data_IF_994652198925
#
_entry.id   IF_994652198925
#
_cell.length_a   1.000
_cell.length_b   1.000
_cell.length_c   1.000
_cell.angle_alpha   90.00
_cell.angle_beta   90.00
_cell.angle_gamma   90.00
#
_symmetry.space_group_name_H-M   'P 1'
#
loop_
_entity.id
_entity.type
_entity.pdbx_description
1 polymer ?
#
# COMPACT_ATOMS: atom_id res chain seq x y z
N UNK A 1 6.33 -8.19 1.31
CA UNK A 1 7.43 -7.79 1.47
C UNK A 1 7.72 -6.10 0.25
N UNK A 2 8.55 -5.27 1.11
CA UNK A 2 9.40 -3.81 0.41
C UNK A 2 10.28 -4.57 0.18
N UNK A 3 11.10 -3.78 -0.89
CA UNK A 3 12.10 -3.61 -1.87
C UNK A 3 12.79 -2.28 -1.97
N UNK A 4 13.67 -1.74 -1.37
CA UNK A 4 14.29 -0.69 -1.78
C UNK A 4 15.54 -0.67 -2.85
N UNK A 5 15.97 -0.67 -3.95
CA UNK A 5 17.15 -0.54 -4.72
C UNK A 5 17.77 1.02 -5.60
N UNK A 6 18.75 1.58 -4.71
CA UNK A 6 18.76 2.82 -5.15
C UNK A 6 17.35 3.73 -4.91
N UNK A 7 17.12 4.59 -5.76
CA UNK A 7 15.91 5.38 -6.07
C UNK A 7 14.74 4.74 -5.81
N UNK A 8 14.64 3.42 -6.08
CA UNK A 8 12.93 2.32 -6.41
C UNK A 8 12.75 1.77 -5.26
N UNK A 9 12.13 2.50 -4.78
CA UNK A 9 10.78 1.32 -4.20
C UNK A 9 9.95 0.16 -4.59
N UNK A 10 9.63 -0.55 -4.14
CA UNK A 10 8.48 -1.46 -4.21
C UNK A 10 7.93 -2.33 -3.78
N UNK A 11 6.54 -2.57 -2.99
CA UNK A 11 5.88 -3.11 -1.98
C UNK A 11 4.94 -3.84 -2.95
N UNK A 12 5.25 -5.10 -2.60
CA UNK A 12 4.28 -6.20 -2.78
C UNK A 12 3.67 -6.77 -1.65
N UNK A 13 2.38 -6.58 -1.45
CA UNK A 13 1.76 -7.23 0.01
C UNK A 13 1.35 -5.96 0.58
N UNK A 14 0.95 -4.99 0.21
CA UNK A 14 0.33 -3.84 1.29
C UNK A 14 -0.86 -3.87 1.20
N UNK A 15 -1.76 -3.38 2.05
CA UNK A 15 -3.34 -3.47 1.71
C UNK A 15 -4.15 -1.92 2.48
N UNK A 16 -4.84 -1.56 1.81
CA UNK A 16 -5.41 -0.27 1.64
C UNK A 16 -6.80 -0.65 1.93
N UNK A 17 -7.95 0.38 2.98
CA UNK A 17 -8.95 0.38 3.21
C UNK A 17 -9.62 1.17 2.72
N UNK A 18 -10.73 0.78 1.81
CA UNK A 18 -11.68 1.76 1.24
C UNK A 18 -14.22 1.05 1.05
N UNK A 19 -14.32 1.79 1.68
CA UNK A 19 -15.62 1.64 1.29
C UNK A 19 -15.88 0.39 2.56
N UNK A 20 -15.88 0.12 3.63
CA UNK A 20 -15.19 -0.67 4.49
C UNK A 20 -14.86 -2.16 3.89
N UNK A 21 -13.76 -2.12 3.15
CA UNK A 21 -13.22 -3.64 2.77
C UNK A 21 -11.59 -3.49 2.46
N UNK A 22 -10.99 -4.27 2.68
CA UNK A 22 -9.93 -4.36 2.37
C UNK A 22 -9.28 -4.71 1.25
N UNK A 23 -8.49 -4.57 0.63
CA UNK A 23 -7.77 -4.69 -1.03
C UNK A 23 -6.95 -4.71 -0.61
N UNK A 24 -5.96 -5.80 -1.21
CA UNK A 24 -4.36 -5.68 -1.86
C UNK A 24 -3.73 -5.12 -2.39
N UNK A 25 -2.82 -4.06 -2.16
CA UNK A 25 -2.09 -2.99 -2.93
C UNK A 25 -0.64 -3.23 -3.07
N UNK A 26 0.05 -3.48 -4.58
CA UNK A 26 1.06 -3.48 -4.65
C UNK A 26 1.53 -1.91 -5.74
N UNK A 27 2.85 -1.37 -4.85
CA UNK A 27 3.25 -0.13 -5.89
C UNK A 27 4.57 0.01 -5.95
N UNK A 28 5.31 0.89 -6.63
CA UNK A 28 6.48 1.13 -6.74
C UNK A 28 6.63 2.76 -7.10
N UNK A 29 7.42 3.50 -6.54
CA UNK A 29 7.66 4.73 -6.56
C UNK A 29 9.79 4.60 -7.08
N UNK A 30 9.52 5.24 -7.95
CA UNK A 30 10.82 6.13 -8.03
C UNK A 30 11.21 7.61 -7.33
N UNK A 31 12.18 7.81 -6.99
CA UNK A 31 12.54 9.31 -6.20
C UNK A 31 13.89 9.74 -6.81
N UNK A 32 13.65 11.27 -7.01
CA UNK A 32 14.75 11.66 -7.69
C UNK A 32 15.99 11.80 -6.44
N UNK A 33 17.05 11.19 -7.03
CA UNK A 33 18.16 11.17 -5.95
C UNK A 33 18.68 12.90 -5.45
N UNK A 34 18.45 13.52 -5.67
CA UNK A 34 18.96 14.63 -5.17
C UNK A 34 17.76 15.69 -4.03
N UNK A 35 16.73 15.11 -4.56
CA UNK A 35 15.24 15.98 -3.76
C UNK A 35 14.67 15.13 -2.88
N UNK A 36 14.76 13.74 -3.19
CA UNK A 36 13.95 12.51 -3.08
C UNK A 36 12.57 12.98 -3.07
N UNK A 37 12.44 13.69 -3.96
CA UNK A 37 10.77 13.83 -4.58
C UNK A 37 10.75 12.54 -5.65
N UNK A 38 8.96 12.24 -5.28
CA UNK A 38 8.83 10.86 -6.00
C UNK A 38 8.64 11.68 -7.73
N UNK A 39 9.34 11.24 -8.06
CA UNK A 39 9.25 11.39 -9.95
C UNK A 39 8.43 10.18 -11.23
N UNK A 40 8.01 9.30 -10.24
CA UNK A 40 7.45 8.18 -11.08
C UNK A 40 6.61 7.42 -10.19
N UNK A 41 5.43 7.23 -10.19
CA UNK A 41 4.60 5.94 -9.43
C UNK A 41 3.27 5.13 -10.01
N UNK A 42 3.50 4.09 -9.89
CA UNK A 42 2.65 3.07 -10.16
C UNK A 42 2.31 2.11 -9.33
N UNK A 43 0.51 2.17 -9.41
CA UNK A 43 0.11 1.19 -8.42
C UNK A 43 -0.81 -0.01 -8.89
N UNK A 44 -1.25 -1.28 -8.70
CA UNK A 44 -1.62 -2.25 -8.60
C UNK A 44 -2.79 -2.37 -7.92
N UNK A 45 -4.51 -2.38 -7.83
CA UNK A 45 -5.47 -2.99 -6.69
C UNK A 45 -5.19 -4.50 -7.18
N UNK A 46 -5.26 -4.84 -6.61
CA UNK A 46 -5.58 -6.38 -6.63
C UNK A 46 -7.06 -6.75 -5.57
N UNK A 47 -7.26 -8.10 -5.12
CA UNK A 47 -8.25 -8.26 -5.05
C UNK A 47 -9.01 -8.31 -3.27
N UNK A 48 -9.90 -8.01 -3.36
CA UNK A 48 -10.69 -7.71 -1.49
C UNK A 48 -10.18 -8.71 -0.44
N UNK A 49 -9.33 -8.49 0.25
CA UNK A 49 -8.98 -9.49 1.50
C UNK A 49 -10.31 -9.93 2.17
N UNK A 50 -10.83 -10.99 2.20
CA UNK A 50 -11.21 -11.84 2.84
C UNK A 50 -11.37 -11.55 4.76
N UNK A 51 -12.46 -11.42 5.02
CA UNK A 51 -12.83 -10.77 6.51
C UNK A 51 -11.78 -12.08 7.67
N UNK A 52 -12.33 -12.92 7.14
CA UNK A 52 -11.37 -14.15 8.74
C UNK A 52 -10.24 -13.72 8.33
N UNK A 53 -9.48 -13.85 6.98
CA UNK A 53 -7.96 -13.48 6.92
C UNK A 53 -7.49 -11.86 7.77
N UNK A 54 -8.34 -11.10 8.09
CA UNK A 54 -7.99 -9.58 8.13
C UNK A 54 -7.52 -9.54 9.52
N UNK A 55 -7.69 -10.35 10.36
CA UNK A 55 -6.75 -10.32 11.96
C UNK A 55 -5.10 -11.36 11.72
N UNK A 56 -5.12 -12.09 10.72
CA UNK A 56 -3.48 -12.77 10.14
C UNK A 56 -3.43 -11.84 9.67
N UNK A 57 -3.61 -10.49 8.79
CA UNK A 57 -2.77 -9.68 8.45
C UNK A 57 -2.98 -7.93 9.60
N UNK A 58 -3.19 -7.94 10.57
CA UNK A 58 -3.36 -6.86 11.55
C UNK A 58 -4.33 -6.19 10.94
N UNK A 59 -5.00 -6.18 10.15
CA UNK A 59 -6.16 -5.42 9.51
C UNK A 59 -7.63 -5.14 10.50
N UNK A 60 -7.50 -3.68 10.85
CA UNK A 60 -8.62 -3.28 11.53
C UNK A 60 -9.85 -2.84 10.95
N UNK A 61 -11.03 -3.16 11.08
CA UNK A 61 -12.37 -2.70 11.04
C UNK A 61 -12.97 -1.72 11.04
N UNK A 62 -11.97 -0.76 11.94
CA UNK A 62 -11.97 1.02 11.80
C UNK A 62 -11.83 1.52 10.44
N UNK A 63 -12.41 2.28 10.20
CA UNK A 63 -11.81 3.14 8.70
C UNK A 63 -10.89 3.73 9.41
N UNK A 64 -10.69 3.98 10.50
CA UNK A 64 -9.98 5.32 10.83
C UNK A 64 -10.88 6.82 10.97
N UNK A 65 -10.53 8.46 11.40
CA UNK A 65 -11.48 9.17 10.83
C UNK A 65 -10.16 9.60 9.39
N UNK A 66 -11.15 9.37 8.71
CA UNK A 66 -11.14 10.23 7.54
C UNK A 66 -10.48 11.31 7.01
N UNK A 67 -9.71 12.06 7.56
CA UNK A 67 -9.21 13.79 7.69
C UNK A 67 -8.66 13.74 8.59
N UNK A 68 -7.22 14.30 8.51
CA UNK A 68 -6.60 15.55 8.61
C UNK A 68 -5.37 16.15 7.81
#
# INVERSE_FOLDING_TARGET
MEKVSGNNVEVKGGAFRSKRKWYNIQFKCELDAGSGKVVSFAFLVGDAIPRDEWQKHNLVADDGVAGQ
#
